data_IF_598663476820
#
_entry.id   IF_598663476820
#
_cell.length_a   1.000
_cell.length_b   1.000
_cell.length_c   1.000
_cell.angle_alpha   90.00
_cell.angle_beta   90.00
_cell.angle_gamma   90.00
#
_symmetry.space_group_name_H-M   'P 1'
#
loop_
_entity.id
_entity.type
_entity.pdbx_description
1 polymer ?
#
# COMPACT_ATOMS: atom_id res chain seq x y z
N UNK A 1 -12.10 -29.42 -1.15
CA UNK A 1 -10.85 -28.78 -2.14
C UNK A 1 -11.21 -27.57 -2.93
N UNK A 2 -11.44 -26.34 -2.41
CA UNK A 2 -11.58 -25.33 -2.73
C UNK A 2 -10.27 -24.95 -2.81
N UNK A 3 -9.81 -24.42 -4.45
CA UNK A 3 -8.19 -23.52 -4.56
C UNK A 3 -9.01 -22.47 -4.15
N UNK A 4 -8.33 -21.46 -3.08
CA UNK A 4 -8.10 -20.02 -2.55
C UNK A 4 -7.75 -19.72 -4.09
N UNK A 5 -8.06 -18.31 -5.05
CA UNK A 5 -7.31 -17.71 -5.69
C UNK A 5 -6.39 -16.71 -5.07
N UNK A 6 -5.18 -17.45 -5.80
CA UNK A 6 -3.89 -16.81 -5.18
C UNK A 6 -3.79 -15.19 -5.24
N UNK A 7 -3.67 -15.04 -3.83
CA UNK A 7 -3.09 -13.49 -4.05
C UNK A 7 -2.35 -13.08 -5.03
N UNK A 8 -2.59 -12.80 -6.42
CA UNK A 8 -1.06 -12.46 -7.12
C UNK A 8 -0.52 -11.11 -6.37
N UNK A 9 0.88 -11.87 -5.87
CA UNK A 9 1.22 -10.84 -5.25
C UNK A 9 1.84 -9.58 -6.86
N UNK A 10 1.02 -8.92 -6.90
CA UNK A 10 1.53 -7.85 -8.15
C UNK A 10 2.62 -7.09 -6.66
N UNK A 11 3.45 -7.56 -6.73
CA UNK A 11 4.94 -6.56 -5.88
C UNK A 11 4.81 -5.54 -6.79
N UNK A 12 3.98 -3.61 -6.52
CA UNK A 12 3.97 -2.68 -6.64
C UNK A 12 5.29 -2.01 -8.01
N UNK A 13 5.14 -2.69 -9.11
CA UNK A 13 6.67 -1.97 -9.63
C UNK A 13 6.48 -0.75 -9.26
N UNK A 14 7.66 -0.38 -8.60
CA UNK A 14 8.11 0.54 -8.31
C UNK A 14 9.19 1.50 -9.37
N UNK A 15 9.15 2.90 -9.35
CA UNK A 15 10.01 3.47 -10.57
C UNK A 15 11.50 2.28 -10.23
N UNK A 16 11.75 2.49 -9.42
CA UNK A 16 12.90 1.48 -9.55
C UNK A 16 13.39 0.13 -10.29
N UNK A 17 12.16 -0.02 -10.52
CA UNK A 17 12.21 -0.89 -11.26
C UNK A 17 12.03 -1.46 -12.77
N UNK A 18 12.19 0.24 -13.35
CA UNK A 18 12.22 0.35 -14.68
C UNK A 18 13.30 0.20 -15.20
N UNK A 19 13.67 -0.15 -16.50
CA UNK A 19 15.26 -0.87 -16.92
C UNK A 19 15.24 0.15 -18.07
N UNK A 20 16.51 0.45 -18.80
CA UNK A 20 16.98 1.51 -19.38
C UNK A 20 16.36 1.03 -20.76
N UNK A 21 16.12 -0.02 -21.24
CA UNK A 21 15.07 -0.31 -22.63
C UNK A 21 13.96 -0.26 -22.21
N UNK A 22 12.87 0.01 -21.04
CA UNK A 22 11.60 -0.06 -21.14
C UNK A 22 12.05 1.65 -21.38
N UNK A 23 13.20 2.54 -21.00
CA UNK A 23 12.74 4.37 -21.20
C UNK A 23 13.19 4.02 -22.42
N UNK A 24 13.95 3.21 -23.36
CA UNK A 24 14.42 3.64 -24.87
C UNK A 24 12.93 3.55 -25.58
N UNK A 25 12.25 2.50 -25.45
CA UNK A 25 10.97 2.14 -25.89
C UNK A 25 9.90 3.15 -26.07
N UNK A 26 9.81 4.06 -24.54
CA UNK A 26 9.15 4.75 -24.15
C UNK A 26 9.58 6.23 -24.99
N UNK A 27 10.65 6.26 -25.07
CA UNK A 27 11.40 7.58 -25.79
C UNK A 27 10.59 7.75 -27.77
N UNK A 28 10.93 6.03 -27.52
CA UNK A 28 10.55 6.34 -29.30
C UNK A 28 9.26 6.74 -29.24
N UNK A 29 8.19 5.97 -28.65
CA UNK A 29 7.05 6.45 -29.05
C UNK A 29 6.31 7.77 -28.44
N UNK A 30 7.27 8.52 -27.98
CA UNK A 30 6.37 10.02 -27.56
C UNK A 30 6.92 11.13 -28.86
N UNK A 31 6.02 11.34 -29.24
CA UNK A 31 6.23 12.47 -30.36
C UNK A 31 6.55 13.61 -30.19
N UNK A 32 8.11 13.93 -30.50
CA UNK A 32 8.57 15.27 -29.88
C UNK A 32 10.30 14.48 -29.89
N UNK A 33 11.09 15.79 -29.73
CA UNK A 33 12.42 15.92 -29.74
C UNK A 33 12.51 16.85 -28.44
N UNK A 34 13.28 15.67 -27.40
CA UNK A 34 13.91 15.75 -25.97
C UNK A 34 15.36 15.61 -26.24
N UNK A 35 16.52 16.72 -26.09
CA UNK A 35 17.82 16.69 -26.15
C UNK A 35 18.13 15.63 -24.90
N UNK A 36 17.65 14.68 -24.45
CA UNK A 36 18.20 14.02 -23.10
C UNK A 36 18.78 12.63 -23.26
N UNK A 37 19.46 12.23 -22.33
CA UNK A 37 20.04 10.66 -22.69
C UNK A 37 18.91 9.49 -21.90
N UNK A 38 18.46 8.53 -22.20
CA UNK A 38 17.63 7.71 -21.55
C UNK A 38 18.20 7.68 -19.75
N UNK A 39 19.06 8.03 -19.42
CA UNK A 39 19.38 7.56 -17.98
C UNK A 39 19.02 9.49 -17.41
N UNK A 40 19.12 10.25 -18.41
CA UNK A 40 18.58 11.82 -17.73
C UNK A 40 16.92 11.66 -17.65
N UNK A 41 16.26 10.92 -18.70
CA UNK A 41 15.07 10.73 -18.62
C UNK A 41 14.46 9.50 -17.23
N UNK A 42 15.03 8.61 -16.88
CA UNK A 42 14.93 8.45 -16.11
C UNK A 42 15.14 8.71 -14.55
N UNK A 43 16.10 9.59 -14.33
CA UNK A 43 15.96 10.17 -12.84
C UNK A 43 15.24 11.16 -13.33
N UNK A 44 14.65 12.06 -13.99
CA UNK A 44 12.99 12.92 -14.39
C UNK A 44 12.38 12.17 -13.73
N UNK A 45 11.54 10.69 -14.30
CA UNK A 45 10.24 10.38 -13.93
C UNK A 45 10.82 10.17 -12.51
N UNK A 46 12.05 9.33 -11.83
CA UNK A 46 12.05 8.79 -10.45
C UNK A 46 12.06 10.44 -9.67
N UNK A 47 12.35 11.55 -9.91
CA UNK A 47 12.20 12.78 -9.45
C UNK A 47 10.90 12.61 -9.43
N UNK A 48 10.54 12.89 -10.91
CA UNK A 48 8.67 13.08 -11.04
C UNK A 48 7.85 12.29 -9.69
N UNK A 49 7.79 10.94 -9.69
CA UNK A 49 7.20 10.02 -9.16
C UNK A 49 7.21 10.43 -7.84
N UNK A 50 8.35 10.51 -7.43
CA UNK A 50 8.71 11.04 -5.82
C UNK A 50 7.69 12.15 -5.61
N UNK A 51 7.81 13.42 -6.32
CA UNK A 51 6.81 14.41 -5.99
C UNK A 51 5.11 13.95 -5.87
N UNK A 52 5.18 13.08 -7.00
CA UNK A 52 3.85 12.67 -6.75
C UNK A 52 3.03 11.63 -5.88
N UNK A 53 4.05 10.62 -5.52
CA UNK A 53 3.81 10.13 -4.10
C UNK A 53 3.49 10.84 -2.87
N UNK A 54 4.36 12.15 -3.05
CA UNK A 54 4.79 13.25 -1.65
C UNK A 54 3.14 13.58 -1.52
N UNK A 55 2.55 14.53 -3.02
CA UNK A 55 1.46 14.97 -3.10
C UNK A 55 0.46 13.90 -2.64
N UNK A 56 0.27 12.58 -3.21
CA UNK A 56 -0.82 11.94 -2.92
C UNK A 56 -1.02 11.39 -1.58
N UNK A 57 -0.03 11.32 -1.27
CA UNK A 57 0.26 10.96 0.32
C UNK A 57 -0.31 12.15 1.51
N UNK A 58 -0.38 13.13 1.07
CA UNK A 58 -0.81 14.09 1.68
C UNK A 58 -2.99 14.52 0.87
N UNK A 59 -3.16 14.05 -0.45
CA UNK A 59 -4.48 14.14 -0.80
C UNK A 59 -5.08 13.18 0.12
N UNK A 60 -4.96 12.06 0.30
CA UNK A 60 -5.40 10.71 0.74
C UNK A 60 -5.63 10.81 2.55
N UNK A 61 -6.53 10.94 3.23
CA UNK A 61 -6.91 11.07 4.23
C UNK A 61 -6.94 9.78 5.41
N UNK A 62 -6.07 9.40 6.00
CA UNK A 62 -6.13 8.36 6.93
C UNK A 62 -7.26 7.33 7.10
N UNK A 63 -8.29 8.10 7.49
CA UNK A 63 -10.14 7.62 7.26
C UNK A 63 -10.72 7.42 6.52
N UNK A 64 -10.14 7.69 5.18
CA UNK A 64 -10.43 6.72 3.80
C UNK A 64 -10.10 5.55 3.48
N UNK A 65 -8.90 5.23 4.13
CA UNK A 65 -8.49 3.66 3.87
C UNK A 65 -8.90 2.99 4.93
N UNK A 66 -8.48 3.50 6.28
CA UNK A 66 -8.80 2.81 7.19
C UNK A 66 -10.08 2.21 7.47
N UNK A 67 -10.01 0.34 8.09
CA UNK A 67 -11.29 -0.02 8.18
C UNK A 67 -12.20 0.54 9.70
N UNK A 68 -13.27 0.92 9.24
CA UNK A 68 -14.08 1.39 10.07
C UNK A 68 -14.54 0.66 11.24
N UNK A 69 -15.18 -0.90 11.06
CA UNK A 69 -15.41 -1.65 12.04
C UNK A 69 -14.16 -2.67 12.50
N UNK A 70 -14.11 -2.44 13.65
CA UNK A 70 -12.50 -3.20 13.86
C UNK A 70 -13.13 -4.01 15.34
N UNK A 71 -12.44 -5.08 15.72
CA UNK A 71 -12.63 -6.02 16.64
C UNK A 71 -11.61 -4.96 17.65
N UNK A 72 -12.16 -4.36 18.90
CA UNK A 72 -11.70 -4.24 19.81
C UNK A 72 -11.51 -4.86 21.53
N UNK A 73 -10.54 -4.29 22.37
CA UNK A 73 -10.70 -5.06 23.55
C UNK A 73 -10.33 -3.99 24.73
N UNK A 74 -10.70 -4.55 26.22
CA UNK A 74 -10.60 -3.98 27.09
C UNK A 74 -9.07 -3.83 27.51
N UNK A 75 -9.00 -2.76 28.79
CA UNK A 75 -7.44 -3.03 29.21
C UNK A 75 -7.51 -4.10 30.12
N UNK A 76 -8.61 -4.79 30.53
CA UNK A 76 -8.69 -5.71 31.98
C UNK A 76 -9.32 -7.18 30.78
N UNK A 77 -9.04 -6.87 29.59
CA UNK A 77 -9.01 -8.45 29.26
C UNK A 77 -8.08 -9.17 29.13
N UNK A 78 -8.61 -10.61 29.47
CA UNK A 78 -7.17 -11.67 30.24
C UNK A 78 -6.86 -12.38 28.23
N UNK A 79 -5.41 -12.16 28.75
CA UNK A 79 -4.77 -12.68 27.38
C UNK A 79 -5.10 -13.93 26.83
N UNK A 80 -5.72 -15.03 27.46
CA UNK A 80 -6.04 -15.90 26.26
C UNK A 80 -7.14 -15.40 25.46
N UNK A 81 -8.33 -15.08 26.23
CA UNK A 81 -9.16 -14.33 25.38
C UNK A 81 -8.88 -12.96 24.07
N UNK A 82 -8.10 -12.60 24.51
CA UNK A 82 -7.49 -11.91 23.23
C UNK A 82 -6.87 -12.89 22.21
N UNK A 83 -6.12 -13.62 22.79
CA UNK A 83 -5.08 -14.47 21.10
C UNK A 83 -6.27 -15.20 20.73
N UNK A 84 -7.20 -16.17 21.16
CA UNK A 84 -8.49 -16.33 20.65
C UNK A 84 -9.08 -15.64 19.96
N UNK A 85 -9.65 -14.75 20.18
CA UNK A 85 -10.26 -13.71 19.70
C UNK A 85 -8.84 -13.57 18.22
N UNK A 86 -7.80 -12.63 18.51
CA UNK A 86 -7.21 -12.63 17.06
C UNK A 86 -6.91 -13.83 16.54
N UNK A 87 -6.62 -15.06 17.05
CA UNK A 87 -6.66 -16.26 15.57
C UNK A 87 -8.00 -16.27 15.57
N UNK A 88 -9.30 -16.17 16.03
CA UNK A 88 -10.45 -16.56 15.26
C UNK A 88 -11.07 -15.36 14.28
N UNK A 89 -10.31 -14.38 14.65
CA UNK A 89 -10.40 -12.99 13.19
C UNK A 89 -9.40 -13.17 11.93
N UNK A 90 -8.39 -13.93 12.31
CA UNK A 90 -6.99 -13.78 11.70
C UNK A 90 -6.42 -12.60 11.82
N UNK A 91 -6.40 -11.71 12.61
CA UNK A 91 -5.74 -10.32 12.55
C UNK A 91 -4.39 -10.60 13.63
N UNK A 92 -3.53 -9.68 13.03
CA UNK A 92 -2.22 -9.38 13.68
C UNK A 92 -1.93 -8.56 15.07
N UNK A 93 -2.92 -7.88 15.07
CA UNK A 93 -3.44 -6.74 16.04
C UNK A 93 -4.80 -6.59 16.54
N UNK A 94 -4.95 -6.47 17.98
CA UNK A 94 -6.00 -5.84 18.43
C UNK A 94 -6.27 -4.54 18.86
N UNK A 95 -6.91 -3.66 18.86
CA UNK A 95 -6.87 -2.09 19.78
C UNK A 95 -7.05 -2.18 20.94
N UNK A 96 -6.88 -1.61 22.01
CA UNK A 96 -6.83 -1.67 23.18
C UNK A 96 -7.94 -0.59 24.08
N UNK A 97 -9.03 -0.49 24.13
CA UNK A 97 -10.44 0.80 24.21
C UNK A 97 -10.22 0.94 25.59
N UNK A 98 -10.65 2.08 25.81
CA UNK A 98 -11.53 2.40 27.41
C UNK A 98 -13.04 2.01 26.84
N UNK A 99 -13.26 2.74 26.24
CA UNK A 99 -14.72 2.17 25.54
C UNK A 99 -15.00 1.35 24.42
N UNK A 100 -15.05 -0.17 24.70
CA UNK A 100 -15.75 -0.91 23.25
C UNK A 100 -16.76 -0.78 22.63
N UNK A 101 -16.78 -0.05 20.89
CA UNK A 101 -17.54 0.64 20.58
C UNK A 101 -18.44 -0.86 20.09
N UNK A 102 -19.36 -1.11 20.49
CA UNK A 102 -20.51 -2.36 20.55
C UNK A 102 -20.74 -2.60 19.03
N UNK A 103 -20.22 -3.46 18.23
CA UNK A 103 -20.47 -4.02 16.89
C UNK A 103 -22.01 -4.28 16.93
N UNK A 104 -22.53 -3.27 16.38
CA UNK A 104 -23.69 -3.70 15.89
C UNK A 104 -23.62 -4.22 14.49
#
# INVERSE_FOLDING_TARGET
MSKRPQRRNISCLGPSDISDEDILKAMKEIEGYLDITPGDAKDIYRLAYRHAIERLTHLVKAGSVMTKAVVSVKRDTPLEEVAELMAGHGISGVPVVNRCPSNK
#
